data_IF_710752738325
#
_entry.id   IF_710752738325
#
_cell.length_a   1.000
_cell.length_b   1.000
_cell.length_c   1.000
_cell.angle_alpha   90.00
_cell.angle_beta   90.00
_cell.angle_gamma   90.00
#
_symmetry.space_group_name_H-M   'P 1'
#
loop_
_entity.id
_entity.type
_entity.pdbx_description
1 polymer ?
#
# COMPACT_ATOMS: atom_id res chain seq x y z
N UNK A 1 11.75 6.71 -7.99
CA UNK A 1 12.82 4.89 -7.84
C UNK A 1 11.60 4.53 -9.33
N UNK A 2 12.58 3.84 -9.88
CA UNK A 2 12.43 3.02 -11.06
C UNK A 2 10.87 1.94 -11.00
N UNK A 3 10.34 1.80 -11.48
CA UNK A 3 9.26 0.45 -11.60
C UNK A 3 10.06 -0.58 -11.26
N UNK A 4 11.11 -0.63 -12.02
CA UNK A 4 11.41 -2.23 -11.75
C UNK A 4 12.17 -2.16 -10.07
N UNK A 5 12.92 -1.45 -10.14
CA UNK A 5 13.60 -1.33 -8.58
C UNK A 5 12.07 -0.98 -7.70
N UNK A 6 10.89 -1.10 -7.86
CA UNK A 6 9.57 -1.13 -6.88
C UNK A 6 9.11 -2.29 -6.82
N UNK A 7 9.23 -3.13 -8.33
CA UNK A 7 8.82 -4.39 -8.33
C UNK A 7 9.64 -5.14 -7.56
N UNK A 8 10.98 -5.37 -7.39
CA UNK A 8 12.10 -5.77 -6.69
C UNK A 8 11.57 -5.63 -5.04
N UNK A 9 11.55 -4.32 -4.78
CA UNK A 9 11.74 -3.99 -3.57
C UNK A 9 9.96 -5.03 -3.01
N UNK A 10 9.01 -5.12 -3.52
CA UNK A 10 8.06 -5.65 -3.01
C UNK A 10 7.36 -6.95 -3.73
N UNK A 11 9.08 -7.71 -3.70
CA UNK A 11 8.77 -9.23 -4.34
C UNK A 11 8.50 -9.97 -3.17
N UNK A 12 9.18 -10.03 -1.39
CA UNK A 12 8.55 -10.65 -0.82
C UNK A 12 7.33 -10.33 -0.11
N UNK A 13 6.26 -9.64 -1.13
CA UNK A 13 4.86 -9.35 -0.39
C UNK A 13 4.33 -10.58 -1.01
N UNK A 14 3.16 -11.31 -0.59
CA UNK A 14 2.24 -12.11 -1.45
C UNK A 14 1.29 -11.68 -1.61
N UNK A 15 1.25 -11.37 -3.00
CA UNK A 15 -0.02 -10.25 -3.61
C UNK A 15 -1.03 -11.27 -3.82
N UNK A 16 -2.07 -10.69 -4.21
CA UNK A 16 -3.58 -11.14 -4.67
C UNK A 16 -3.12 -10.85 -6.39
N UNK A 17 -4.44 -11.75 -7.10
CA UNK A 17 -4.55 -11.17 -8.50
C UNK A 17 -4.43 -9.93 -8.55
N UNK A 18 -5.86 -9.06 -8.09
CA UNK A 18 -6.03 -7.82 -7.88
C UNK A 18 -6.35 -7.54 -6.90
N UNK A 19 -5.81 -6.22 -6.37
CA UNK A 19 -6.42 -5.70 -4.70
C UNK A 19 -8.48 -5.27 -5.06
N UNK A 20 -9.20 -4.91 -4.13
CA UNK A 20 -9.86 -4.49 -4.10
C UNK A 20 -9.56 -2.99 -4.05
N UNK A 21 -10.58 -1.82 -4.94
CA UNK A 21 -10.12 -0.49 -5.28
C UNK A 21 -10.34 0.21 -4.01
N UNK A 22 -11.41 -0.12 -3.65
CA UNK A 22 -11.61 0.50 -2.48
C UNK A 22 -10.28 0.47 -0.78
N UNK A 23 -9.75 -0.59 -1.09
CA UNK A 23 -8.63 -0.59 -0.29
C UNK A 23 -7.45 0.11 -0.80
N UNK A 24 -7.54 -0.10 -1.89
CA UNK A 24 -6.29 1.04 -2.73
C UNK A 24 -6.26 2.80 -2.17
N UNK A 25 -7.43 3.01 -2.35
CA UNK A 25 -7.88 3.99 -2.54
C UNK A 25 -7.74 4.70 -0.96
N UNK A 26 -8.22 3.84 -0.01
CA UNK A 26 -7.45 4.01 1.31
C UNK A 26 -6.38 4.67 1.52
N UNK A 27 -5.03 3.28 1.21
CA UNK A 27 -4.21 3.24 1.36
C UNK A 27 -3.61 4.23 0.78
N UNK A 28 -4.04 4.55 -0.09
CA UNK A 28 -3.35 5.78 -1.05
C UNK A 28 -3.78 7.56 0.04
N UNK A 29 -4.83 7.46 0.66
CA UNK A 29 -5.42 8.59 1.42
C UNK A 29 -4.30 8.81 2.57
N UNK A 30 -4.12 7.56 3.10
CA UNK A 30 -2.57 7.00 4.20
C UNK A 30 -1.33 7.61 3.95
N UNK A 31 -0.99 7.62 2.60
CA UNK A 31 0.43 8.21 2.30
C UNK A 31 0.22 9.67 2.62
N UNK A 32 -1.34 10.29 1.93
CA UNK A 32 -1.23 11.74 2.39
C UNK A 32 -1.30 12.23 3.86
N UNK A 33 -0.88 11.32 4.48
CA UNK A 33 -1.32 11.47 6.29
C UNK A 33 0.59 10.59 7.08
N UNK A 34 1.09 9.78 6.54
CA UNK A 34 2.61 9.82 6.42
C UNK A 34 3.37 10.48 6.54
N UNK A 35 3.92 10.20 7.65
CA UNK A 35 5.30 11.18 8.09
C UNK A 35 4.49 12.64 8.55
N UNK A 36 3.39 12.83 9.05
CA UNK A 36 2.87 14.30 9.75
C UNK A 36 2.38 14.06 11.05
N UNK A 37 2.20 12.60 11.80
CA UNK A 37 1.94 12.01 13.03
C UNK A 37 3.41 12.08 13.53
N UNK A 38 2.98 12.32 15.23
CA UNK A 38 4.03 12.55 16.19
C UNK A 38 3.51 11.29 17.24
N UNK A 39 2.97 10.02 16.64
CA UNK A 39 2.29 8.85 17.03
C UNK A 39 4.08 8.21 17.00
N UNK A 40 4.34 7.38 18.32
CA UNK A 40 5.06 6.63 18.50
C UNK A 40 4.96 5.31 17.65
N UNK A 41 3.78 4.37 17.00
CA UNK A 41 3.87 3.89 16.24
C UNK A 41 2.96 4.12 14.70
N UNK A 42 3.82 5.17 14.29
CA UNK A 42 2.61 5.74 13.05
C UNK A 42 2.24 5.28 12.14
N UNK A 43 2.76 3.52 11.90
CA UNK A 43 2.45 2.71 10.97
C UNK A 43 0.89 2.07 11.54
N UNK A 44 1.12 1.42 12.46
CA UNK A 44 -0.03 0.68 13.10
C UNK A 44 -1.12 1.48 13.20
N UNK A 45 -0.99 2.73 13.79
CA UNK A 45 -2.05 3.91 13.66
C UNK A 45 -2.54 4.28 12.38
N UNK A 46 -1.52 4.11 11.28
CA UNK A 46 -2.34 4.51 9.94
C UNK A 46 -2.96 3.03 9.15
N UNK A 47 -2.70 1.96 9.63
CA UNK A 47 -3.31 1.10 9.08
C UNK A 47 -4.61 0.78 9.83
N UNK A 48 -4.63 0.98 11.08
CA UNK A 48 -5.73 0.92 11.60
C UNK A 48 -7.27 2.04 11.33
N UNK A 49 -6.26 2.92 11.45
CA UNK A 49 -6.91 4.10 10.77
C UNK A 49 -7.37 4.10 9.49
N UNK A 50 -6.83 3.94 8.51
CA UNK A 50 -7.39 3.72 7.26
C UNK A 50 -7.63 2.32 6.80
N UNK A 51 -8.47 1.58 7.45
CA UNK A 51 -9.20 -0.04 7.65
C UNK A 51 -8.27 -0.87 6.90
N UNK A 52 -6.56 -1.05 7.00
CA UNK A 52 -6.00 -1.93 6.64
C UNK A 52 -5.70 -2.87 7.63
N UNK A 53 -5.63 -2.52 8.87
CA UNK A 53 -5.95 -3.77 9.89
C UNK A 53 -7.31 -4.34 9.95
N UNK A 54 -6.63 -5.72 10.44
CA UNK A 54 -7.59 -7.21 9.87
C UNK A 54 -8.60 -7.21 10.90
N UNK A 55 -9.83 -7.35 10.99
CA UNK A 55 -10.67 -6.87 11.76
C UNK A 55 -11.12 -8.81 11.35
N UNK A 56 -12.10 -9.11 13.16
CA UNK A 56 -12.46 -10.22 12.93
C UNK A 56 -13.55 -10.74 12.18
N UNK A 57 -14.37 -10.20 11.65
CA UNK A 57 -15.66 -10.22 11.15
C UNK A 57 -14.86 -9.73 9.21
N UNK A 58 -13.91 -9.48 8.52
CA UNK A 58 -13.59 -9.67 7.63
C UNK A 58 -13.03 -11.04 7.25
N UNK A 59 -13.48 -11.35 6.00
CA UNK A 59 -13.27 -12.91 5.08
C UNK A 59 -11.83 -12.93 4.68
N UNK A 60 -12.03 -14.27 4.72
CA UNK A 60 -10.40 -14.70 4.39
C UNK A 60 -9.71 -13.94 3.69
N UNK A 61 -10.44 -13.68 2.27
CA UNK A 61 -9.78 -13.25 1.19
C UNK A 61 -9.30 -11.29 1.56
N UNK A 62 -10.42 -11.16 2.17
CA UNK A 62 -9.90 -9.24 2.33
C UNK A 62 -8.97 -9.27 3.42
N UNK A 63 -8.25 -10.29 4.79
CA UNK A 63 -7.49 -10.18 5.16
C UNK A 63 -6.58 -10.36 4.54
N UNK A 64 -6.30 -11.84 3.61
CA UNK A 64 -5.38 -11.87 2.48
C UNK A 64 -4.76 -10.27 1.60
N UNK A 65 -5.99 -9.77 1.29
CA UNK A 65 -5.54 -8.24 0.74
C UNK A 65 -5.23 -7.39 1.24
N UNK A 66 -5.52 -7.42 2.53
CA UNK A 66 -4.99 -6.38 3.84
C UNK A 66 -3.73 -6.64 4.50
N UNK A 67 -3.05 -7.60 4.69
CA UNK A 67 -1.97 -8.35 4.74
C UNK A 67 -0.99 -8.31 4.14
N UNK A 68 -1.27 -7.83 2.48
CA UNK A 68 -0.21 -8.07 1.26
C UNK A 68 -0.55 -6.51 1.09
N UNK A 69 -1.48 -5.68 1.08
CA UNK A 69 -1.14 -4.08 1.14
C UNK A 69 -0.63 -3.82 2.55
N UNK A 70 -0.67 -4.15 3.35
CA UNK A 70 0.35 -3.85 4.91
C UNK A 70 1.89 -3.82 4.46
N UNK A 71 1.99 -5.17 3.69
CA UNK A 71 3.56 -5.40 3.37
C UNK A 71 4.19 -5.02 2.05
N UNK A 72 2.89 -4.56 1.28
CA UNK A 72 3.69 -3.33 0.34
C UNK A 72 4.52 -1.94 0.95
N UNK A 73 3.20 -0.99 1.77
CA UNK A 73 3.12 -0.16 2.10
C UNK A 73 4.31 0.32 3.31
N UNK A 74 4.20 -0.85 3.99
CA UNK A 74 5.39 -0.95 4.87
C UNK A 74 6.96 -1.25 3.77
N UNK A 75 7.40 -1.36 3.46
CA UNK A 75 8.51 -1.47 2.30
C UNK A 75 8.38 0.18 1.37
N UNK A 76 7.63 0.46 0.92
CA UNK A 76 7.37 2.25 0.55
C UNK A 76 7.66 3.10 1.68
N UNK A 77 7.33 3.03 3.04
CA UNK A 77 7.48 3.85 4.12
C UNK A 77 8.84 3.50 4.37
N UNK A 78 9.06 2.71 4.22
CA UNK A 78 11.20 1.93 5.03
C UNK A 78 11.86 2.61 3.69
N UNK A 79 11.36 2.71 2.58
CA UNK A 79 12.48 3.32 1.35
C UNK A 79 12.27 4.66 1.18
N UNK A 80 12.78 5.28 0.09
CA UNK A 80 13.27 6.78 -0.01
C UNK A 80 12.12 7.06 -0.93
N UNK A 81 10.79 6.69 -0.98
CA UNK A 81 9.30 7.21 -1.22
C UNK A 81 9.13 8.54 -0.74
N UNK A 82 8.50 9.43 -1.92
CA UNK A 82 7.90 10.43 -1.03
C UNK A 82 6.65 9.92 -1.22
N UNK A 83 5.76 11.02 -0.28
CA UNK A 83 4.20 10.48 -0.15
C UNK A 83 3.57 10.49 -1.38
N UNK A 84 3.67 11.39 -2.73
CA UNK A 84 2.76 11.49 -3.38
C UNK A 84 3.19 10.63 -4.75
N UNK A 85 4.14 10.62 -4.35
CA UNK A 85 4.53 8.93 -5.40
C UNK A 85 3.97 7.84 -4.83
N UNK A 86 4.49 7.82 -3.49
CA UNK A 86 3.48 6.55 -2.97
C UNK A 86 1.79 6.47 -3.26
N UNK A 87 1.38 7.61 -2.98
CA UNK A 87 -0.04 7.49 -3.20
C UNK A 87 -0.50 6.96 -4.15
N UNK A 88 0.12 7.61 -5.21
CA UNK A 88 0.00 7.70 -6.39
C UNK A 88 0.29 6.70 -7.23
N UNK A 89 1.32 5.60 -6.74
CA UNK A 89 1.50 4.26 -7.16
C UNK A 89 0.85 2.83 -6.29
N UNK A 90 0.18 3.18 -4.96
CA UNK A 90 -0.71 2.68 -4.56
C UNK A 90 -2.34 2.79 -5.15
N UNK A 91 -2.41 3.70 -5.49
CA UNK A 91 -3.99 4.57 -5.88
C UNK A 91 -4.08 3.29 -7.63
N UNK A 92 -3.24 2.94 -7.81
CA UNK A 92 -3.03 2.38 -9.55
C UNK A 92 -2.18 1.02 -9.24
N UNK A 93 -2.25 0.42 -8.03
CA UNK A 93 -1.50 -0.79 -7.91
C UNK A 93 -1.76 -2.00 -9.14
N UNK A 94 -3.01 -2.14 -9.38
CA UNK A 94 -3.95 -2.86 -10.31
C UNK A 94 -3.17 -2.91 -11.85
N UNK A 95 -2.98 -1.83 -12.12
CA UNK A 95 -2.55 -1.21 -13.25
C UNK A 95 -1.21 -1.22 -13.48
N UNK A 96 -0.29 -1.08 -12.84
CA UNK A 96 1.15 -0.89 -12.79
C UNK A 96 2.18 -1.85 -13.09
N UNK A 97 1.17 -3.25 -13.39
CA UNK A 97 2.10 -4.01 -14.55
C UNK A 97 1.36 -4.19 -16.14
N UNK A 98 0.36 -3.28 -16.21
CA UNK A 98 0.06 -3.05 -17.71
C UNK A 98 1.12 -2.10 -18.08
N UNK A 99 1.23 -2.79 -19.64
CA UNK A 99 2.07 -1.92 -20.69
C UNK A 99 1.66 -0.32 -20.66
N UNK A 100 0.59 -0.62 -20.60
CA UNK A 100 0.03 1.24 -21.01
C UNK A 100 0.01 2.11 -19.72
N UNK A 101 0.34 1.57 -19.19
CA UNK A 101 0.66 2.65 -17.21
C UNK A 101 1.84 3.09 -17.59
N UNK A 102 1.60 4.66 -17.11
CA UNK A 102 2.96 5.55 -17.17
C UNK A 102 3.66 5.56 -15.83
N UNK A 103 3.94 4.92 -15.40
CA UNK A 103 5.17 5.07 -14.36
C UNK A 103 5.23 6.75 -13.78
N UNK A 104 4.74 7.31 -12.27
CA UNK A 104 5.22 8.74 -11.50
C UNK A 104 7.06 8.77 -11.57
#
# INVERSE_FOLDING_TARGET
MKKEEFLKLIEGCKLPESFDQHLLDHASEMFGKWGKSAHLDEKEHLFETFGLASKPDDSNALKMEKIALRCVCTKMMDSSFNRTDAAAIIKNFNKIMEPTYKWV
#
